data_IF_621813833593
#
_entry.id   IF_621813833593
#
_cell.length_a   1.000
_cell.length_b   1.000
_cell.length_c   1.000
_cell.angle_alpha   90.00
_cell.angle_beta   90.00
_cell.angle_gamma   90.00
#
_symmetry.space_group_name_H-M   'P 1'
#
loop_
_entity.id
_entity.type
_entity.pdbx_description
1 polymer ?
#
# COMPACT_ATOMS: atom_id res chain seq x y z
N UNK A 1 -6.29 -19.35 10.64
CA UNK A 1 -4.72 -18.91 10.56
C UNK A 1 -4.04 -17.98 9.63
N UNK A 2 -3.87 -17.12 9.54
CA UNK A 2 -3.28 -16.09 8.57
C UNK A 2 -2.80 -16.63 7.52
N UNK A 3 -2.55 -16.44 6.48
CA UNK A 3 -1.93 -16.61 5.10
C UNK A 3 -1.00 -15.79 5.22
N UNK A 4 0.57 -16.07 5.62
CA UNK A 4 1.62 -14.84 5.28
C UNK A 4 2.13 -13.85 4.35
N UNK A 5 1.43 -14.86 2.89
CA UNK A 5 1.61 -14.61 1.39
C UNK A 5 0.37 -13.47 1.22
N UNK A 6 -0.11 -13.04 1.39
CA UNK A 6 -1.58 -12.09 1.49
C UNK A 6 -1.64 -10.64 1.68
N UNK A 7 -0.23 -10.52 1.37
CA UNK A 7 0.04 -8.88 1.87
C UNK A 7 0.37 -8.06 0.87
N UNK A 8 -0.58 -7.04 0.98
CA UNK A 8 -0.14 -5.03 0.22
C UNK A 8 0.21 -4.51 1.21
N UNK A 9 1.51 -3.93 1.02
CA UNK A 9 1.97 -3.13 2.18
C UNK A 9 1.59 -1.53 1.89
N UNK A 10 1.46 -0.74 2.81
CA UNK A 10 1.31 0.94 2.45
C UNK A 10 2.57 1.74 2.38
N UNK A 11 2.55 2.56 2.04
CA UNK A 11 3.55 3.41 1.96
C UNK A 11 4.34 3.75 2.99
N UNK A 12 3.60 3.93 4.27
CA UNK A 12 3.75 3.98 6.17
C UNK A 12 4.74 2.99 6.51
N UNK A 13 4.29 1.60 5.91
CA UNK A 13 4.82 0.67 6.42
C UNK A 13 6.85 0.43 6.02
N UNK A 14 6.38 0.72 4.51
CA UNK A 14 7.51 0.93 3.51
C UNK A 14 8.69 1.77 3.91
N UNK A 15 8.61 3.31 4.54
CA UNK A 15 8.98 4.48 4.91
C UNK A 15 9.54 3.73 5.95
N UNK A 16 9.03 2.74 7.04
CA UNK A 16 9.34 2.47 8.25
C UNK A 16 10.69 2.09 7.94
N UNK A 17 10.47 0.66 6.97
CA UNK A 17 11.32 -0.44 6.48
C UNK A 17 13.04 0.75 6.54
N UNK A 18 12.61 1.23 5.20
CA UNK A 18 13.45 2.49 5.22
C UNK A 18 14.55 2.91 6.10
N UNK A 19 13.46 3.39 7.41
CA UNK A 19 14.02 4.20 8.56
C UNK A 19 14.82 3.03 9.38
N UNK A 20 14.81 1.66 9.40
CA UNK A 20 15.34 1.41 9.81
C UNK A 20 14.35 0.44 11.27
N UNK A 21 13.26 0.70 11.37
CA UNK A 21 12.26 0.47 12.30
C UNK A 21 12.09 -1.55 12.47
N UNK A 22 12.37 -1.79 13.59
CA UNK A 22 12.82 -2.77 14.03
C UNK A 22 11.31 -3.96 13.93
N UNK A 23 10.38 -3.12 14.13
CA UNK A 23 8.92 -3.49 14.38
C UNK A 23 8.55 -4.10 13.27
N UNK A 24 8.81 -3.16 12.22
CA UNK A 24 8.26 -2.97 10.49
C UNK A 24 9.19 -4.04 9.92
N UNK A 25 10.06 -4.30 10.42
CA UNK A 25 11.08 -5.30 9.52
C UNK A 25 10.95 -6.26 10.02
N UNK A 26 11.11 -7.09 11.64
CA UNK A 26 10.76 -8.16 11.72
C UNK A 26 8.77 -8.44 11.22
N UNK A 27 8.09 -7.58 11.11
CA UNK A 27 6.92 -8.03 10.32
C UNK A 27 6.96 -8.33 9.18
N UNK A 28 7.53 -7.35 8.21
CA UNK A 28 7.35 -8.10 6.94
C UNK A 28 8.45 -9.15 6.72
N UNK A 29 9.57 -9.43 7.88
CA UNK A 29 10.17 -10.56 7.01
C UNK A 29 9.44 -12.15 7.56
N UNK A 30 8.30 -11.87 8.24
CA UNK A 30 7.49 -12.80 8.08
C UNK A 30 6.62 -13.38 6.92
N UNK A 31 6.50 -12.31 6.44
CA UNK A 31 5.20 -12.67 4.96
C UNK A 31 6.26 -12.93 4.05
N UNK A 32 5.12 -14.63 3.33
CA UNK A 32 6.08 -15.08 2.08
C UNK A 32 5.98 -14.41 0.75
N UNK A 33 5.24 -13.83 0.84
CA UNK A 33 5.15 -12.96 -0.34
C UNK A 33 4.38 -11.58 -0.21
N UNK A 34 4.89 -10.43 -0.77
CA UNK A 34 5.04 -8.96 -0.73
C UNK A 34 4.19 -8.15 -2.04
N UNK A 35 3.17 -7.49 -1.55
CA UNK A 35 2.84 -6.90 -2.99
C UNK A 35 2.87 -5.36 -2.39
N UNK A 36 3.24 -4.56 -3.50
CA UNK A 36 2.83 -3.20 -3.42
C UNK A 36 2.19 -2.64 -4.79
N UNK A 37 1.48 -1.65 -4.48
CA UNK A 37 0.62 -0.67 -5.98
C UNK A 37 2.01 0.17 -6.19
N UNK A 38 1.23 -0.10 -7.69
CA UNK A 38 2.32 0.98 -8.43
C UNK A 38 2.00 2.57 -7.96
N UNK A 39 0.89 2.78 -7.58
CA UNK A 39 0.76 4.41 -6.73
C UNK A 39 1.41 4.47 -5.82
N UNK A 40 1.59 3.38 -4.98
CA UNK A 40 2.64 3.46 -3.88
C UNK A 40 4.17 3.55 -4.19
N UNK A 41 4.79 2.99 -5.41
CA UNK A 41 5.92 3.11 -5.82
C UNK A 41 6.23 4.62 -6.19
N UNK A 42 4.84 5.17 -7.26
CA UNK A 42 4.94 6.90 -6.95
C UNK A 42 5.04 7.26 -5.87
N UNK A 43 4.17 6.90 -5.28
CA UNK A 43 4.42 7.93 -4.02
C UNK A 43 5.56 8.16 -3.49
N UNK A 44 6.40 7.22 -3.45
CA UNK A 44 7.90 6.77 -2.69
C UNK A 44 9.01 7.75 -4.05
N UNK A 45 8.99 7.32 -5.19
CA UNK A 45 9.53 8.21 -6.04
C UNK A 45 9.63 9.88 -5.81
N UNK A 46 8.33 10.35 -5.44
CA UNK A 46 8.09 11.32 -4.87
C UNK A 46 8.59 12.00 -4.11
N UNK A 47 8.37 11.36 -3.24
CA UNK A 47 9.28 11.23 -1.50
C UNK A 47 10.43 11.38 -1.72
N UNK A 48 11.52 10.84 -3.19
CA UNK A 48 12.69 10.61 -3.03
C UNK A 48 13.27 12.14 -3.18
N UNK A 49 12.71 12.74 -4.42
CA UNK A 49 12.71 13.75 -5.42
C UNK A 49 12.43 15.20 -4.30
N UNK A 50 12.17 14.88 -3.41
CA UNK A 50 11.65 16.21 -2.53
C UNK A 50 12.38 15.97 -1.39
N UNK A 51 13.10 14.72 -1.01
CA UNK A 51 14.64 14.66 -0.02
C UNK A 51 15.85 15.33 -0.42
N UNK A 52 16.90 15.35 0.79
CA UNK A 52 18.06 15.76 0.40
C UNK A 52 19.22 14.98 -0.53
N UNK A 53 18.72 13.81 -0.43
CA UNK A 53 19.64 12.38 -0.87
C UNK A 53 18.72 11.73 -1.53
N UNK A 54 18.19 12.27 -2.90
CA UNK A 54 17.95 11.55 -3.90
C UNK A 54 17.92 10.35 -4.32
N UNK A 55 19.23 10.22 -4.84
CA UNK A 55 19.88 8.87 -5.64
C UNK A 55 20.17 8.06 -4.65
N UNK A 56 19.99 8.25 -3.20
CA UNK A 56 20.20 6.80 -1.91
C UNK A 56 18.80 6.61 -2.02
N UNK A 57 17.57 7.36 -1.98
CA UNK A 57 16.39 7.04 -1.81
C UNK A 57 16.27 6.23 -2.98
N UNK A 58 16.35 6.66 -4.07
CA UNK A 58 16.18 6.07 -5.33
C UNK A 58 16.25 4.62 -5.51
N UNK A 59 17.45 4.83 -5.19
CA UNK A 59 18.58 3.64 -5.21
C UNK A 59 17.90 2.16 -3.87
N UNK A 60 16.90 2.65 -2.57
CA UNK A 60 16.27 2.09 -2.03
C UNK A 60 15.04 1.75 -2.48
N UNK A 61 14.68 2.44 -3.18
CA UNK A 61 13.41 1.66 -4.34
C UNK A 61 13.15 0.81 -5.12
N UNK A 62 14.46 0.99 -6.23
CA UNK A 62 14.53 0.07 -6.86
C UNK A 62 14.89 -1.10 -6.36
N UNK A 63 15.93 -1.28 -5.20
CA UNK A 63 16.04 -2.54 -4.53
C UNK A 63 14.85 -3.18 -4.45
N UNK A 64 13.72 -2.09 -3.64
CA UNK A 64 12.33 -3.25 -3.18
C UNK A 64 11.75 -3.04 -4.59
N UNK A 65 11.48 -2.46 -5.49
CA UNK A 65 11.02 -3.28 -6.96
C UNK A 65 11.64 -4.62 -7.09
N UNK A 66 12.88 -4.77 -7.00
CA UNK A 66 12.95 -6.16 -7.32
C UNK A 66 12.90 -7.15 -6.29
N UNK A 67 12.33 -7.06 -4.94
CA UNK A 67 11.68 -7.88 -3.87
C UNK A 67 10.57 -7.97 -4.18
N UNK A 68 9.54 -6.94 -4.38
CA UNK A 68 8.03 -7.03 -4.38
C UNK A 68 7.62 -7.62 -5.83
N UNK A 69 6.44 -7.89 -5.31
CA UNK A 69 5.55 -7.96 -6.58
C UNK A 69 4.86 -6.26 -6.94
N UNK A 70 4.57 -5.64 -8.01
CA UNK A 70 4.21 -4.70 -7.60
C UNK A 70 2.74 -5.09 -8.70
N UNK A 71 1.93 -4.64 -8.31
CA UNK A 71 0.53 -4.66 -8.77
C UNK A 71 0.40 -2.85 -9.78
N UNK A 72 -0.40 -3.54 -10.69
CA UNK A 72 -0.92 -1.92 -11.50
C UNK A 72 -1.93 -1.83 -11.81
N UNK A 73 -2.50 -0.82 -11.77
CA UNK A 73 -3.86 -0.21 -11.74
C UNK A 73 -4.20 -0.63 -13.62
N UNK A 74 -5.58 -1.29 -13.32
CA UNK A 74 -6.63 -2.04 -14.78
C UNK A 74 -7.63 -1.45 -14.79
N UNK A 75 -8.48 -1.94 -15.74
CA UNK A 75 -9.78 -2.04 -15.92
C UNK A 75 -10.66 -2.39 -14.40
N UNK A 76 -10.16 -3.65 -14.06
CA UNK A 76 -11.29 -3.85 -12.96
C UNK A 76 -10.76 -3.40 -12.05
N UNK A 77 -9.09 -2.88 -11.79
CA UNK A 77 -9.01 -1.88 -10.48
C UNK A 77 -10.02 -0.46 -10.84
N UNK A 78 -9.76 0.24 -11.60
CA UNK A 78 -10.66 1.61 -12.06
C UNK A 78 -12.19 0.81 -11.47
N UNK A 79 -12.98 -0.12 -12.24
CA UNK A 79 -14.37 -0.58 -11.40
C UNK A 79 -14.47 -0.48 -10.12
N UNK A 80 -13.57 -1.34 -8.97
CA UNK A 80 -13.72 -1.43 -7.82
C UNK A 80 -13.31 -0.15 -7.24
N UNK A 81 -12.20 1.16 -8.06
CA UNK A 81 -12.18 2.36 -7.64
C UNK A 81 -14.00 3.26 -7.16
N UNK A 82 -14.20 3.13 -8.80
CA UNK A 82 -15.24 3.71 -8.48
C UNK A 82 -16.38 3.72 -7.51
N UNK A 83 -16.11 2.34 -7.54
CA UNK A 83 -17.42 1.75 -6.09
C UNK A 83 -17.02 1.94 -4.80
N UNK A 84 -16.04 2.09 -4.31
CA UNK A 84 -15.30 2.64 -3.28
C UNK A 84 -15.84 3.95 -3.20
N UNK A 85 -15.31 4.63 -4.28
CA UNK A 85 -15.74 6.01 -4.49
C UNK A 85 -16.83 6.57 -4.03
N UNK A 86 -18.12 6.02 -4.51
CA UNK A 86 -19.14 6.11 -4.30
C UNK A 86 -20.00 6.19 -3.09
N UNK A 87 -19.14 5.09 -2.13
CA UNK A 87 -19.80 4.68 -0.81
C UNK A 87 -18.71 5.25 0.06
N UNK A 88 -18.27 5.87 0.10
CA UNK A 88 -17.35 6.81 0.87
C UNK A 88 -18.19 7.87 0.90
N UNK A 89 -18.43 8.53 -0.26
CA UNK A 89 -19.02 9.79 -0.32
C UNK A 89 -20.60 9.53 -0.30
N UNK A 90 -21.36 8.47 -0.30
CA UNK A 90 -22.57 8.05 0.33
C UNK A 90 -22.54 8.27 1.69
N UNK A 91 -21.67 7.53 2.53
CA UNK A 91 -21.09 8.32 3.68
C UNK A 91 -20.58 9.47 4.61
N UNK A 92 -20.39 10.05 3.73
CA UNK A 92 -19.67 11.38 4.01
C UNK A 92 -18.04 11.59 4.89
N UNK A 93 -17.74 10.46 3.94
CA UNK A 93 -16.17 10.13 4.68
C UNK A 93 -15.28 9.84 3.67
N UNK A 94 -14.58 11.16 3.05
CA UNK A 94 -13.76 10.99 1.88
C UNK A 94 -11.91 10.55 2.54
N UNK A 95 -11.41 10.07 1.81
CA UNK A 95 -10.15 9.79 2.11
C UNK A 95 -9.41 10.02 0.56
N UNK A 96 -7.94 10.45 0.62
CA UNK A 96 -7.12 10.79 -0.37
C UNK A 96 -7.29 10.04 -1.53
N UNK A 97 -7.32 10.46 -2.66
CA UNK A 97 -7.60 9.97 -3.87
C UNK A 97 -6.89 8.40 -3.72
N UNK A 98 -5.30 8.52 -3.81
CA UNK A 98 -4.47 7.54 -3.86
C UNK A 98 -4.90 6.22 -3.13
N UNK A 99 -5.44 6.19 -1.66
CA UNK A 99 -5.50 5.92 -1.12
C UNK A 99 -6.84 4.62 -1.74
N UNK A 100 -7.44 5.61 -2.49
CA UNK A 100 -8.89 4.47 -2.77
C UNK A 100 -8.26 3.83 -3.74
N UNK A 101 -7.36 4.15 -4.85
CA UNK A 101 -6.63 3.53 -5.65
C UNK A 101 -5.83 2.07 -4.85
N UNK A 102 -5.29 2.63 -3.78
CA UNK A 102 -4.69 1.51 -3.22
C UNK A 102 -5.41 0.06 -3.03
N UNK A 103 -6.89 0.92 -2.15
CA UNK A 103 -7.79 0.24 -1.71
C UNK A 103 -8.79 -0.75 -2.47
N UNK A 104 -8.73 -0.25 -3.55
CA UNK A 104 -9.31 -0.78 -5.00
C UNK A 104 -8.70 -1.85 -5.37
N UNK A 105 -6.82 -1.93 -5.36
CA UNK A 105 -6.29 -2.77 -5.84
C UNK A 105 -6.08 -4.46 -4.52
N UNK A 106 -6.48 -4.06 -3.55
CA UNK A 106 -6.28 -5.01 -1.73
C UNK A 106 -7.87 -5.57 -2.66
N UNK A 107 -8.88 -5.29 -2.56
CA UNK A 107 -10.00 -5.78 -3.12
C UNK A 107 -9.74 -6.39 -4.24
N UNK A 108 -9.51 -6.08 -5.64
CA UNK A 108 -9.33 -6.93 -6.47
C UNK A 108 -8.70 -7.98 -6.29
N UNK A 109 -7.12 -7.94 -5.64
CA UNK A 109 -6.46 -9.28 -5.83
C UNK A 109 -6.86 -9.89 -4.16
N UNK A 110 -7.70 -9.69 -3.66
CA UNK A 110 -7.91 -10.26 -2.41
C UNK A 110 -6.91 -10.47 -1.27
N UNK A 111 -5.88 -9.11 -1.34
CA UNK A 111 -5.38 -9.41 -0.42
C UNK A 111 -5.20 -8.62 0.97
N UNK A 112 -4.94 -8.43 1.82
CA UNK A 112 -4.65 -8.03 3.16
C UNK A 112 -4.25 -6.72 3.13
N UNK A 113 -4.53 -5.60 3.53
CA UNK A 113 -3.30 -3.95 3.70
C UNK A 113 -3.01 -4.36 4.72
N UNK A 114 -1.70 -4.11 5.14
CA UNK A 114 -1.05 -3.75 6.03
C UNK A 114 -0.34 -2.18 5.86
N UNK A 115 -1.23 -1.77 7.15
CA UNK A 115 -1.11 -0.05 7.01
C UNK A 115 -0.88 0.17 8.55
N UNK A 116 -0.73 1.88 8.90
CA UNK A 116 -0.99 2.65 10.34
C UNK A 116 -1.91 3.50 10.04
N UNK A 117 -2.39 3.78 8.96
CA UNK A 117 -3.55 4.66 8.59
C UNK A 117 -5.14 4.03 8.78
N UNK A 118 -5.59 4.64 9.62
CA UNK A 118 -7.08 4.13 10.10
C UNK A 118 -8.10 4.38 9.06
N UNK A 119 -7.50 5.74 8.32
CA UNK A 119 -8.80 5.98 7.48
C UNK A 119 -9.39 4.97 6.42
N UNK A 120 -8.32 3.73 6.52
CA UNK A 120 -9.06 2.52 5.62
C UNK A 120 -10.09 2.11 5.92
N UNK A 121 -10.22 2.54 7.31
CA UNK A 121 -11.43 1.51 8.35
C UNK A 121 -12.63 2.15 7.44
N UNK A 122 -12.88 3.54 6.79
CA UNK A 122 -14.01 3.53 6.11
C UNK A 122 -14.41 2.98 4.58
N UNK A 123 -13.91 2.50 4.33
CA UNK A 123 -13.59 1.39 3.10
C UNK A 123 -14.61 -0.17 3.39
N UNK A 124 -15.74 -0.42 3.18
CA UNK A 124 -16.57 -1.37 3.61
C UNK A 124 -15.44 -2.53 2.61
N UNK A 125 -15.73 -3.80 3.50
CA UNK A 125 -14.96 -5.06 2.84
C UNK A 125 -13.91 -4.87 2.52
N UNK A 126 -13.02 -3.79 3.02
CA UNK A 126 -11.39 -3.72 2.79
C UNK A 126 -10.95 -4.91 4.01
N UNK A 127 -10.14 -5.32 4.26
CA UNK A 127 -9.16 -6.50 5.29
C UNK A 127 -8.13 -5.69 5.28
N UNK A 128 -7.84 -5.17 6.76
CA UNK A 128 -6.91 -4.53 6.90
C UNK A 128 -6.21 -5.09 7.99
N UNK A 129 -5.41 -5.41 8.15
CA UNK A 129 -4.14 -5.20 9.16
C UNK A 129 -3.38 -4.70 9.77
N UNK A 130 -4.00 -4.19 11.04
CA UNK A 130 -3.26 -2.67 11.45
C UNK A 130 -1.55 -3.10 12.04
N UNK A 131 -0.97 -1.95 12.25
CA UNK A 131 0.38 -2.70 12.12
C UNK A 131 0.73 -1.93 13.96
#
# INVERSE_FOLDING_TARGET
>A
MKMNGNYLLDSNIIIDIFRGDAKAISRVKQLTAIHVSVITIGELYYGAKKSNQTPKRESEIEQLEEMVTILNITGPTAKIYGQIKDQLRAKGRPIPENDIWIAATVMEHQLTLLTKDKHFENVEGLVIEEF
#
